data_IF_081394181859
#
_entry.id   IF_081394181859
#
_cell.length_a   1.000
_cell.length_b   1.000
_cell.length_c   1.000
_cell.angle_alpha   90.00
_cell.angle_beta   90.00
_cell.angle_gamma   90.00
#
_symmetry.space_group_name_H-M   'P 1'
#
loop_
_entity.id
_entity.type
_entity.pdbx_description
1 polymer ?
#
# COMPACT_ATOMS: atom_id res chain seq x y z
N UNK A 1 0.92 3.92 -20.23
CA UNK A 1 -0.38 3.43 -19.73
C UNK A 1 -1.21 4.59 -19.19
N UNK A 2 -2.41 4.76 -19.71
CA UNK A 2 -3.32 5.81 -19.25
C UNK A 2 -4.32 5.27 -18.23
N UNK A 3 -4.44 3.96 -18.17
CA UNK A 3 -5.37 3.32 -17.24
C UNK A 3 -4.82 3.36 -15.82
N UNK A 4 -4.72 4.56 -15.27
CA UNK A 4 -4.22 4.75 -13.92
C UNK A 4 -5.16 5.67 -13.15
N UNK A 5 -5.81 5.14 -12.14
CA UNK A 5 -6.75 5.91 -11.33
C UNK A 5 -6.02 6.50 -10.14
N UNK A 6 -4.90 5.88 -9.78
CA UNK A 6 -4.05 6.35 -8.70
C UNK A 6 -2.58 6.26 -9.14
N UNK A 7 -1.85 7.33 -8.94
CA UNK A 7 -0.44 7.36 -9.30
C UNK A 7 0.39 6.75 -8.17
N UNK A 8 1.05 5.63 -8.46
CA UNK A 8 1.80 4.91 -7.45
C UNK A 8 3.09 4.33 -8.02
N UNK A 9 4.11 4.27 -7.17
CA UNK A 9 5.39 3.65 -7.51
C UNK A 9 6.26 3.56 -6.26
N UNK A 10 7.39 2.87 -6.35
CA UNK A 10 8.34 2.81 -5.25
C UNK A 10 9.57 3.64 -5.58
N UNK A 11 9.82 4.66 -4.79
CA UNK A 11 10.94 5.56 -5.05
C UNK A 11 11.88 5.58 -3.84
N UNK A 12 13.17 5.44 -4.13
CA UNK A 12 14.25 5.39 -3.13
C UNK A 12 13.96 4.36 -2.01
N UNK A 13 13.13 3.37 -2.32
CA UNK A 13 12.82 2.35 -1.34
C UNK A 13 11.64 2.73 -0.45
N UNK A 14 10.94 3.80 -0.81
CA UNK A 14 9.73 4.19 -0.11
C UNK A 14 8.54 4.13 -1.05
N UNK A 15 7.34 4.07 -0.49
CA UNK A 15 6.14 3.99 -1.30
C UNK A 15 5.64 5.37 -1.67
N UNK A 16 5.48 5.60 -2.96
CA UNK A 16 4.93 6.84 -3.48
C UNK A 16 3.56 6.55 -4.10
N UNK A 17 2.52 6.80 -3.33
CA UNK A 17 1.16 6.44 -3.75
C UNK A 17 0.21 7.58 -3.45
N UNK A 18 -0.66 7.89 -4.42
CA UNK A 18 -1.68 8.93 -4.27
C UNK A 18 -1.01 10.29 -4.08
N UNK A 19 0.17 10.43 -4.70
CA UNK A 19 0.96 11.67 -4.60
C UNK A 19 1.44 11.92 -3.18
N UNK A 20 1.44 10.85 -2.38
CA UNK A 20 1.85 10.96 -0.98
C UNK A 20 2.91 9.92 -0.65
N UNK A 21 3.78 10.25 0.29
CA UNK A 21 4.88 9.38 0.66
C UNK A 21 4.51 8.48 1.83
N UNK A 22 4.97 7.23 1.76
CA UNK A 22 4.74 6.26 2.82
C UNK A 22 6.06 5.71 3.31
N UNK A 23 6.20 5.57 4.62
CA UNK A 23 7.42 5.06 5.22
C UNK A 23 7.48 3.54 5.13
N UNK A 24 8.62 2.96 5.49
CA UNK A 24 8.74 1.52 5.59
C UNK A 24 8.00 1.02 6.83
N UNK A 25 8.08 1.80 7.89
CA UNK A 25 7.40 1.51 9.15
C UNK A 25 5.96 2.01 9.12
N UNK A 26 5.56 2.56 7.96
CA UNK A 26 4.28 3.24 7.80
C UNK A 26 3.09 2.40 8.27
N UNK A 27 2.22 3.04 9.04
CA UNK A 27 0.94 2.45 9.39
C UNK A 27 -0.12 2.97 8.40
N UNK A 28 -0.85 2.05 7.80
CA UNK A 28 -1.81 2.42 6.77
C UNK A 28 -3.13 1.71 6.94
N UNK A 29 -4.18 2.35 6.45
CA UNK A 29 -5.52 1.77 6.46
C UNK A 29 -5.93 1.35 5.05
N UNK A 30 -6.16 0.06 4.87
CA UNK A 30 -6.65 -0.45 3.61
C UNK A 30 -8.12 -0.80 3.72
N UNK A 31 -8.97 -0.09 3.00
CA UNK A 31 -10.40 -0.30 3.07
C UNK A 31 -11.00 -0.48 1.68
N UNK A 32 -11.99 -1.36 1.59
CA UNK A 32 -12.68 -1.61 0.34
C UNK A 32 -14.16 -1.88 0.63
N UNK A 33 -14.90 -2.34 -0.37
CA UNK A 33 -16.30 -2.69 -0.17
C UNK A 33 -16.40 -4.05 0.53
N UNK A 34 -15.58 -5.00 0.07
CA UNK A 34 -15.60 -6.35 0.60
C UNK A 34 -14.48 -6.54 1.63
N UNK A 35 -13.94 -5.43 2.11
CA UNK A 35 -12.84 -5.46 3.06
C UNK A 35 -12.89 -4.21 3.93
N UNK A 36 -12.95 -4.39 5.24
CA UNK A 36 -13.01 -3.25 6.16
C UNK A 36 -11.64 -2.62 6.31
N UNK A 37 -11.58 -1.48 6.99
CA UNK A 37 -10.32 -0.75 7.15
C UNK A 37 -9.31 -1.60 7.93
N UNK A 38 -8.32 -2.12 7.22
CA UNK A 38 -7.27 -2.92 7.84
C UNK A 38 -6.16 -2.01 8.33
N UNK A 39 -6.02 -1.94 9.65
CA UNK A 39 -4.90 -1.26 10.26
C UNK A 39 -3.64 -2.11 10.12
N UNK A 40 -2.84 -1.80 9.11
CA UNK A 40 -1.66 -2.61 8.83
C UNK A 40 -0.40 -1.74 8.80
N UNK A 41 0.70 -2.35 9.20
CA UNK A 41 1.99 -1.66 9.22
C UNK A 41 2.92 -2.31 8.22
N UNK A 42 3.57 -1.50 7.39
CA UNK A 42 4.48 -2.03 6.39
C UNK A 42 5.69 -2.65 7.08
N UNK A 43 6.18 -3.76 6.54
CA UNK A 43 7.31 -4.44 7.13
C UNK A 43 8.55 -4.29 6.25
N UNK A 44 8.33 -4.13 4.95
CA UNK A 44 9.42 -4.01 4.01
C UNK A 44 8.92 -3.51 2.67
N UNK A 45 9.68 -2.61 2.07
CA UNK A 45 9.34 -2.06 0.76
C UNK A 45 10.30 -2.63 -0.29
N UNK A 46 9.75 -3.32 -1.28
CA UNK A 46 10.58 -3.95 -2.28
C UNK A 46 10.79 -3.08 -3.50
N UNK A 47 10.74 -3.69 -4.68
CA UNK A 47 10.96 -2.98 -5.92
C UNK A 47 9.66 -2.81 -6.69
N UNK A 48 8.93 -3.91 -6.83
CA UNK A 48 7.68 -3.91 -7.58
C UNK A 48 6.53 -4.21 -6.64
N UNK A 49 6.88 -4.44 -5.39
CA UNK A 49 5.90 -4.90 -4.41
C UNK A 49 6.18 -4.31 -3.04
N UNK A 50 5.12 -4.09 -2.28
CA UNK A 50 5.24 -3.65 -0.90
C UNK A 50 4.70 -4.73 0.03
N UNK A 51 5.41 -4.98 1.12
CA UNK A 51 4.99 -5.97 2.10
C UNK A 51 4.38 -5.30 3.31
N UNK A 52 3.07 -5.39 3.43
CA UNK A 52 2.39 -4.82 4.58
C UNK A 52 1.95 -5.94 5.52
N UNK A 53 2.05 -5.68 6.81
CA UNK A 53 1.79 -6.69 7.83
C UNK A 53 0.50 -6.38 8.57
N UNK A 54 -0.44 -7.32 8.53
CA UNK A 54 -1.69 -7.18 9.26
C UNK A 54 -1.40 -7.30 10.76
N UNK A 55 -1.75 -6.27 11.52
CA UNK A 55 -1.48 -6.25 12.95
C UNK A 55 -2.17 -7.42 13.67
N UNK A 56 -3.36 -7.77 13.22
CA UNK A 56 -4.13 -8.85 13.81
C UNK A 56 -3.63 -10.21 13.34
N UNK A 57 -3.72 -10.44 12.04
CA UNK A 57 -3.44 -11.74 11.44
C UNK A 57 -1.95 -12.06 11.47
N UNK A 58 -1.13 -11.02 11.52
CA UNK A 58 0.33 -11.15 11.56
C UNK A 58 0.86 -11.73 10.24
N UNK A 59 0.01 -11.85 9.25
CA UNK A 59 0.40 -12.37 7.96
C UNK A 59 0.95 -11.26 7.08
N UNK A 60 1.67 -11.64 6.04
CA UNK A 60 2.27 -10.67 5.14
C UNK A 60 1.39 -10.50 3.90
N UNK A 61 1.11 -9.25 3.55
CA UNK A 61 0.29 -8.94 2.40
C UNK A 61 1.13 -8.21 1.35
N UNK A 62 1.35 -8.85 0.22
CA UNK A 62 2.19 -8.30 -0.83
C UNK A 62 1.35 -7.57 -1.88
N UNK A 63 1.50 -6.27 -1.94
CA UNK A 63 0.78 -5.45 -2.89
C UNK A 63 1.72 -4.98 -4.00
N UNK A 64 1.32 -5.22 -5.24
CA UNK A 64 2.14 -4.83 -6.38
C UNK A 64 1.86 -3.38 -6.78
N UNK A 65 2.88 -2.70 -7.27
CA UNK A 65 2.77 -1.31 -7.71
C UNK A 65 1.69 -1.15 -8.77
N UNK A 66 1.69 -2.04 -9.75
CA UNK A 66 0.73 -1.97 -10.84
C UNK A 66 -0.70 -2.01 -10.35
N UNK A 67 -0.95 -2.78 -9.29
CA UNK A 67 -2.29 -2.94 -8.75
C UNK A 67 -2.74 -1.64 -8.09
N UNK A 68 -1.80 -0.90 -7.54
CA UNK A 68 -2.09 0.38 -6.90
C UNK A 68 -2.36 1.45 -7.95
N UNK A 69 -1.65 1.37 -9.07
CA UNK A 69 -1.81 2.34 -10.15
C UNK A 69 -3.19 2.21 -10.79
N UNK A 70 -3.69 0.98 -10.89
CA UNK A 70 -5.02 0.74 -11.42
C UNK A 70 -6.08 1.21 -10.42
N UNK A 71 -5.67 1.30 -9.16
CA UNK A 71 -6.58 1.71 -8.11
C UNK A 71 -7.35 0.54 -7.53
N UNK A 72 -6.65 -0.57 -7.32
CA UNK A 72 -7.29 -1.76 -6.78
C UNK A 72 -7.50 -1.62 -5.27
N UNK A 73 -6.58 -0.93 -4.60
CA UNK A 73 -6.66 -0.74 -3.17
C UNK A 73 -6.63 0.74 -2.81
N UNK A 74 -7.48 1.11 -1.86
CA UNK A 74 -7.49 2.48 -1.35
C UNK A 74 -6.71 2.54 -0.04
N UNK A 75 -5.51 3.09 -0.10
CA UNK A 75 -4.63 3.14 1.05
C UNK A 75 -4.59 4.54 1.65
N UNK A 76 -4.97 4.64 2.92
CA UNK A 76 -4.89 5.91 3.64
C UNK A 76 -3.72 5.86 4.62
N UNK A 77 -2.96 6.94 4.66
CA UNK A 77 -1.74 6.98 5.46
C UNK A 77 -2.03 7.47 6.88
N UNK A 78 -1.38 6.86 7.85
CA UNK A 78 -1.44 7.32 9.23
C UNK A 78 -0.03 7.44 9.80
N UNK A 79 0.53 8.63 9.70
CA UNK A 79 1.83 8.92 10.27
C UNK A 79 1.90 10.38 10.72
#
# INVERSE_FOLDING_TARGET
SNAQRFEARIEDGKLYYDKRWYHKSQAIYLESKDNQKLSCVISSVGANEIWVRKTSDSTKMRIYVGQLQRGLFVIRRRS
#
